data_IF_208957470099
#
_entry.id   IF_208957470099
#
_cell.length_a   1.000
_cell.length_b   1.000
_cell.length_c   1.000
_cell.angle_alpha   90.00
_cell.angle_beta   90.00
_cell.angle_gamma   90.00
#
_symmetry.space_group_name_H-M   'P 1'
#
loop_
_entity.id
_entity.type
_entity.pdbx_description
1 polymer ?
#
# COMPACT_ATOMS: atom_id res chain seq x y z
N UNK A 1 41.07 40.95 34.35
CA UNK A 1 42.06 39.89 33.26
C UNK A 1 41.13 39.71 31.73
N UNK A 2 41.91 40.40 30.60
CA UNK A 2 41.59 40.51 29.24
C UNK A 2 42.22 39.58 28.80
N UNK A 3 41.06 39.08 28.02
CA UNK A 3 41.24 37.81 27.21
C UNK A 3 41.84 38.37 26.03
N UNK A 4 42.38 38.01 25.37
CA UNK A 4 43.90 38.64 24.28
C UNK A 4 42.73 38.44 23.27
N UNK A 5 42.53 39.34 22.30
CA UNK A 5 42.12 38.84 20.99
C UNK A 5 42.62 37.51 20.24
N UNK A 6 41.66 36.59 19.72
CA UNK A 6 42.15 35.28 19.22
C UNK A 6 42.65 35.54 17.70
N UNK A 7 44.02 35.72 16.92
CA UNK A 7 44.45 35.84 16.09
C UNK A 7 43.70 35.07 14.93
N UNK A 8 43.60 35.94 14.09
CA UNK A 8 42.48 35.33 12.92
C UNK A 8 43.04 34.31 12.24
N UNK A 9 43.80 33.38 12.74
CA UNK A 9 44.18 32.04 12.30
C UNK A 9 43.67 31.09 12.48
N UNK A 10 43.23 31.35 14.23
CA UNK A 10 42.45 30.54 14.97
C UNK A 10 40.95 30.75 15.07
N UNK A 11 40.70 31.65 14.37
CA UNK A 11 38.89 32.01 14.08
C UNK A 11 38.58 31.11 12.92
N UNK A 12 39.45 31.44 11.83
CA UNK A 12 39.79 30.76 10.62
C UNK A 12 39.46 29.11 10.89
N UNK A 13 40.24 28.44 11.96
CA UNK A 13 40.15 26.97 12.54
C UNK A 13 38.52 26.56 12.67
N UNK A 14 38.41 27.58 13.94
CA UNK A 14 37.10 27.26 14.42
C UNK A 14 35.96 27.01 13.31
N UNK A 15 36.07 28.00 12.62
CA UNK A 15 34.78 28.22 11.26
C UNK A 15 34.92 27.22 10.93
N UNK A 16 35.97 26.62 9.98
CA UNK A 16 36.19 25.06 9.16
C UNK A 16 35.70 24.12 10.13
N UNK A 17 36.16 23.97 11.34
CA UNK A 17 35.51 22.97 12.24
C UNK A 17 33.75 22.83 12.71
N UNK A 18 33.80 24.16 12.51
CA UNK A 18 32.28 24.12 12.33
C UNK A 18 31.87 24.41 11.32
N UNK A 19 32.03 24.06 10.35
CA UNK A 19 31.57 24.29 8.96
C UNK A 19 31.65 22.42 8.82
N UNK A 20 32.87 22.00 9.08
CA UNK A 20 33.55 20.31 8.69
C UNK A 20 31.65 19.89 9.63
N UNK A 21 31.81 19.94 11.10
CA UNK A 21 30.95 18.79 11.56
C UNK A 21 29.35 19.50 10.96
N UNK A 22 29.30 20.48 10.73
CA UNK A 22 27.23 20.92 10.15
C UNK A 22 27.48 20.02 8.52
N UNK A 23 28.47 20.27 7.71
CA UNK A 23 28.41 19.11 6.51
C UNK A 23 28.64 17.93 7.37
N UNK A 24 29.11 17.23 8.09
CA UNK A 24 29.00 16.00 8.48
C UNK A 24 27.60 15.30 8.80
N UNK A 25 27.34 16.23 9.53
CA UNK A 25 25.72 15.86 10.63
C UNK A 25 24.74 16.25 9.01
N UNK A 26 25.05 17.19 8.42
CA UNK A 26 23.94 16.80 7.04
C UNK A 26 24.06 15.76 6.32
N UNK A 27 25.47 15.65 5.75
CA UNK A 27 25.35 14.33 4.92
C UNK A 27 25.21 13.08 5.46
N UNK A 28 24.96 13.22 7.02
CA UNK A 28 24.18 11.81 7.42
C UNK A 28 23.15 11.82 7.97
N UNK A 29 22.72 13.30 8.31
CA UNK A 29 21.18 13.29 8.43
C UNK A 29 20.37 13.05 7.33
N UNK A 30 20.24 14.22 6.23
CA UNK A 30 19.59 13.97 5.24
C UNK A 30 19.03 12.84 4.49
N UNK A 31 19.64 11.27 3.95
CA UNK A 31 19.58 10.25 3.76
C UNK A 31 18.81 9.81 4.43
N UNK A 32 18.93 9.55 6.23
CA UNK A 32 18.48 9.05 7.21
C UNK A 32 16.72 9.65 7.26
N UNK A 33 16.69 11.36 6.71
CA UNK A 33 15.09 11.11 7.27
C UNK A 33 14.78 11.30 5.44
N UNK A 34 15.07 11.10 4.81
CA UNK A 34 14.68 10.67 3.40
C UNK A 34 14.31 9.64 3.11
N UNK A 35 14.96 8.73 3.75
CA UNK A 35 14.29 6.62 3.77
C UNK A 35 13.36 7.22 4.77
N UNK A 36 13.29 7.72 5.74
CA UNK A 36 12.53 7.44 7.12
C UNK A 36 10.92 8.06 6.15
N UNK A 37 11.40 9.28 5.76
CA UNK A 37 9.67 10.21 5.24
C UNK A 37 9.34 9.01 4.14
N UNK A 38 10.19 8.14 3.63
CA UNK A 38 9.73 7.65 2.26
C UNK A 38 9.25 6.52 2.36
N UNK A 39 9.73 5.58 4.20
CA UNK A 39 8.72 4.59 4.49
C UNK A 39 7.55 5.07 5.10
N UNK A 40 7.62 6.30 5.49
CA UNK A 40 6.25 6.97 6.19
C UNK A 40 5.24 7.12 5.37
N UNK A 41 5.93 7.52 4.27
CA UNK A 41 4.53 7.73 3.13
C UNK A 41 4.12 6.20 2.28
N UNK A 42 5.08 5.14 2.54
CA UNK A 42 4.96 3.63 1.52
C UNK A 42 4.06 3.36 2.98
N UNK A 43 4.33 3.50 4.16
CA UNK A 43 3.15 3.26 5.08
C UNK A 43 1.78 3.45 5.28
N UNK A 44 1.34 4.90 4.94
CA UNK A 44 0.36 4.97 5.45
C UNK A 44 -1.06 4.73 5.05
N UNK A 45 -1.62 4.55 5.55
CA UNK A 45 -3.31 4.26 5.17
C UNK A 45 -3.87 5.51 4.37
N UNK A 46 -5.31 4.81 3.90
CA UNK A 46 -5.94 5.82 3.03
C UNK A 46 -6.62 6.89 3.72
N UNK A 47 -7.54 7.96 3.40
CA UNK A 47 -7.79 8.71 3.90
C UNK A 47 -9.21 8.69 4.59
N UNK A 48 -10.80 7.32 3.63
CA UNK A 48 -11.16 7.01 4.37
C UNK A 48 -11.34 5.61 3.96
N UNK A 49 -12.45 4.82 4.65
CA UNK A 49 -12.42 3.01 4.15
C UNK A 49 -12.93 2.91 3.21
N UNK A 50 -13.64 3.62 2.15
CA UNK A 50 -13.77 3.15 1.08
C UNK A 50 -12.46 3.22 0.27
N UNK A 51 -11.88 4.32 0.53
CA UNK A 51 -10.76 4.38 -0.18
C UNK A 51 -9.50 3.38 0.32
N UNK A 52 -9.34 3.12 1.26
CA UNK A 52 -8.89 1.80 1.75
C UNK A 52 -9.03 0.44 1.18
N UNK A 53 -10.25 -0.08 0.91
CA UNK A 53 -10.68 -0.80 0.51
C UNK A 53 -10.98 -1.07 -1.11
N UNK A 54 -10.82 0.08 -1.93
CA UNK A 54 -10.33 0.29 -3.28
C UNK A 54 -9.18 0.41 -3.31
N UNK A 55 -7.84 0.71 -2.78
CA UNK A 55 -6.71 0.52 -2.96
C UNK A 55 -6.48 -0.93 -2.55
N UNK A 56 -6.64 -1.63 -1.71
CA UNK A 56 -6.46 -3.18 -1.33
C UNK A 56 -7.03 -4.19 -2.76
N UNK A 57 -8.37 -3.53 -3.06
CA UNK A 57 -8.66 -4.41 -4.35
C UNK A 57 -7.76 -3.98 -5.61
N UNK A 58 -6.68 -2.56 -5.84
CA UNK A 58 -6.09 -2.41 -6.97
C UNK A 58 -4.72 -3.17 -6.46
N UNK A 59 -4.37 -3.26 -5.41
CA UNK A 59 -2.82 -4.02 -4.83
C UNK A 59 -3.47 -5.35 -5.16
N UNK A 60 -4.13 -5.78 -4.85
CA UNK A 60 -4.81 -7.34 -4.95
C UNK A 60 -3.97 -7.80 -6.45
N UNK A 61 -4.95 -6.87 -7.27
CA UNK A 61 -5.13 -7.63 -8.65
C UNK A 61 -4.45 -6.81 -9.93
N UNK A 62 -4.36 -5.53 -9.44
CA UNK A 62 -3.39 -4.69 -10.49
C UNK A 62 -2.04 -4.98 -10.08
N UNK A 63 -1.18 -5.16 -9.19
CA UNK A 63 -0.12 -4.34 -8.59
C UNK A 63 0.92 -4.06 -8.94
N UNK A 64 1.69 -4.37 -10.21
CA UNK A 64 2.43 -3.24 -10.46
C UNK A 64 1.87 -1.76 -11.03
N UNK A 65 0.70 -1.14 -10.87
CA UNK A 65 0.47 -0.24 -11.15
C UNK A 65 0.20 0.78 -10.34
N UNK A 66 0.20 -0.22 -9.26
CA UNK A 66 -0.81 0.22 -7.51
C UNK A 66 0.48 0.06 -6.56
N UNK A 67 -0.51 0.47 -5.13
CA UNK A 67 0.47 0.13 -4.37
C UNK A 67 1.12 -1.05 -3.62
N UNK A 68 1.78 -1.13 -2.87
CA UNK A 68 2.30 -2.10 -2.17
C UNK A 68 1.29 -2.89 -1.06
N UNK A 69 0.86 -3.95 -1.52
CA UNK A 69 -0.51 -4.39 -0.89
C UNK A 69 -0.09 -4.17 1.10
N UNK A 70 1.61 -4.13 0.83
CA UNK A 70 1.70 -3.84 2.62
C UNK A 70 1.00 -2.71 3.10
N UNK A 71 0.65 -1.65 2.76
CA UNK A 71 0.52 -0.77 2.97
C UNK A 71 -1.06 -0.29 3.44
N UNK A 72 -2.25 -1.94 2.52
CA UNK A 72 -3.27 -1.63 2.33
C UNK A 72 -3.47 -2.35 3.66
N UNK A 73 -3.06 -3.44 4.63
CA UNK A 73 -3.39 -4.21 5.49
C UNK A 73 -2.88 -3.89 6.81
N UNK A 74 -4.40 -4.11 7.76
CA UNK A 74 -3.72 -3.90 9.63
C UNK A 74 -2.23 -4.87 9.73
N UNK A 75 -1.89 -4.02 10.96
CA UNK A 75 -0.87 -4.50 11.27
C UNK A 75 -1.25 -5.72 12.25
N UNK A 76 -2.19 -5.80 13.24
CA UNK A 76 -2.30 -7.23 14.04
C UNK A 76 -2.55 -8.40 13.76
N UNK A 77 -3.02 -8.41 11.72
CA UNK A 77 -3.30 -9.13 11.16
C UNK A 77 -2.77 -9.81 10.09
N UNK A 78 -1.53 -9.27 9.46
CA UNK A 78 -0.83 -8.79 8.50
C UNK A 78 -0.36 -9.92 7.85
N UNK A 79 -0.07 -10.69 8.15
CA UNK A 79 0.89 -11.96 7.78
C UNK A 79 -0.39 -13.17 7.07
N UNK A 80 -1.54 -13.35 8.12
CA UNK A 80 -2.72 -14.10 7.23
C UNK A 80 -3.01 -12.83 6.57
N UNK A 81 -3.34 -12.31 6.00
CA UNK A 81 -4.17 -11.61 5.14
C UNK A 81 -3.16 -11.40 3.65
N UNK A 82 -1.78 -11.35 3.79
CA UNK A 82 -0.83 -11.16 3.03
C UNK A 82 -0.62 -12.55 2.40
N UNK A 83 -1.04 -14.06 3.40
CA UNK A 83 -0.95 -15.11 2.87
C UNK A 83 -2.79 -15.06 2.18
N UNK A 84 -3.34 -14.75 2.53
CA UNK A 84 -4.62 -14.76 1.57
C UNK A 84 -4.97 -14.18 0.25
N UNK A 85 -4.17 -12.65 0.11
CA UNK A 85 -3.69 -11.85 -0.77
C UNK A 85 -3.19 -12.89 -2.07
N UNK A 86 -1.61 -13.52 -1.40
CA UNK A 86 -1.19 -14.21 -2.25
C UNK A 86 -1.85 -15.32 -3.60
N UNK A 87 -2.47 -16.24 -2.44
CA UNK A 87 -3.64 -17.25 -2.57
C UNK A 87 -4.47 -16.99 -3.51
N UNK A 88 -5.09 -15.58 -3.47
CA UNK A 88 -6.30 -15.02 -4.34
C UNK A 88 -4.95 -14.47 -5.72
N UNK A 89 -3.75 -13.78 -5.70
CA UNK A 89 -2.91 -13.77 -6.95
C UNK A 89 -2.82 -14.80 -7.43
N UNK A 90 -2.42 -16.20 -6.99
CA UNK A 90 -1.78 -17.75 -7.96
C UNK A 90 -3.31 -18.00 -7.96
N UNK A 91 -4.71 -18.31 -7.86
CA UNK A 91 -5.70 -18.54 -8.30
C UNK A 91 -6.15 -17.50 -9.69
N UNK A 92 -5.70 -16.04 -9.58
CA UNK A 92 -5.98 -15.57 -11.30
C UNK A 92 -4.80 -15.94 -12.02
N UNK A 93 -2.93 -16.18 -11.69
CA UNK A 93 -2.28 -15.91 -12.68
C UNK A 93 -2.71 -17.53 -13.04
N UNK A 94 -2.68 -18.47 -12.71
CA UNK A 94 -3.08 -19.87 -13.17
C UNK A 94 -3.91 -20.01 -13.93
N UNK A 95 -5.01 -18.70 -13.88
CA UNK A 95 -5.93 -19.06 -15.12
C UNK A 95 -5.73 -17.59 -16.22
N UNK A 96 -5.65 -16.45 -15.97
CA UNK A 96 -5.67 -15.54 -16.68
C UNK A 96 -4.42 -15.15 -17.11
N UNK A 97 -4.47 -15.02 -18.84
CA UNK A 97 -3.22 -14.75 -19.48
C UNK A 97 -2.71 -13.13 -19.58
N UNK A 98 -3.81 -12.08 -19.70
CA UNK A 98 -3.42 -10.89 -20.40
C UNK A 98 -4.37 -9.88 -18.95
N UNK A 99 -4.86 -10.10 -18.09
CA UNK A 99 -4.82 -9.38 -17.11
C UNK A 99 -6.56 -9.39 -16.60
N UNK A 100 -6.26 -8.51 -14.79
CA UNK A 100 -7.66 -8.51 -14.43
C UNK A 100 -8.31 -6.87 -14.59
N UNK A 101 -9.55 -6.44 -15.40
CA UNK A 101 -10.08 -5.26 -15.29
C UNK A 101 -10.93 -5.63 -14.07
N UNK A 102 -10.85 -4.45 -12.82
CA UNK A 102 -11.98 -4.34 -11.71
C UNK A 102 -12.74 -3.23 -12.15
N UNK A 103 -14.06 -3.43 -12.05
CA UNK A 103 -15.17 -2.23 -11.58
C UNK A 103 -15.91 -2.19 -10.48
N UNK A 104 -15.96 -0.67 -9.37
CA UNK A 104 -16.19 -0.94 -8.17
C UNK A 104 -17.82 0.00 -8.27
N UNK A 105 -18.63 -0.27 -7.43
CA UNK A 105 -19.73 -0.03 -7.68
C UNK A 105 -20.45 -0.24 -6.17
N UNK A 106 -21.41 0.95 -5.89
CA UNK A 106 -22.28 1.19 -4.73
C UNK A 106 -21.67 0.97 -3.35
N UNK A 107 -20.48 1.44 -3.51
CA UNK A 107 -19.88 2.07 -1.90
C UNK A 107 -20.60 1.97 -0.86
N UNK A 108 -20.69 1.41 0.40
CA UNK A 108 -21.42 1.72 1.71
C UNK A 108 -20.64 1.53 2.98
N UNK A 109 -20.59 2.44 3.68
CA UNK A 109 -19.78 2.45 4.69
C UNK A 109 -21.04 2.36 5.92
N UNK A 110 -20.26 1.51 6.41
CA UNK A 110 -20.88 0.91 8.17
C UNK A 110 -20.08 2.12 9.12
N UNK A 111 -20.55 3.20 9.76
CA UNK A 111 -20.21 4.05 10.24
C UNK A 111 -20.06 3.61 11.42
N UNK A 112 -20.83 1.98 12.75
CA UNK A 112 -20.20 1.81 13.64
C UNK A 112 -19.35 0.63 13.29
N UNK A 113 -18.94 0.03 12.55
CA UNK A 113 -18.05 -1.51 12.87
C UNK A 113 -16.71 -0.63 11.93
N UNK A 114 -16.91 0.48 10.93
CA UNK A 114 -16.12 0.59 9.91
C UNK A 114 -15.61 -0.89 8.68
N UNK A 115 -17.19 -1.11 8.75
CA UNK A 115 -17.21 -2.24 7.74
C UNK A 115 -17.80 -1.53 6.41
N UNK A 116 -16.55 -1.55 4.89
CA UNK A 116 -17.10 -0.96 3.89
C UNK A 116 -17.87 -2.21 3.01
N UNK A 117 -19.10 -2.11 2.22
CA UNK A 117 -19.28 -2.87 1.69
C UNK A 117 -19.26 -2.33 0.13
N UNK A 118 -19.06 -3.23 -0.93
CA UNK A 118 -19.06 -2.86 -2.40
C UNK A 118 -19.55 -3.52 -3.43
N UNK A 119 -20.45 -3.55 -4.29
CA UNK A 119 -20.08 -4.28 -5.98
C UNK A 119 -18.91 -4.41 -6.42
N UNK A 120 -18.10 -5.71 -6.73
CA UNK A 120 -17.02 -6.03 -7.53
C UNK A 120 -16.90 -6.38 -8.51
N UNK A 121 -17.10 -6.00 -10.00
CA UNK A 121 -16.98 -6.58 -10.98
C UNK A 121 -15.61 -7.12 -11.58
N UNK A 122 -15.22 -8.46 -11.29
CA UNK A 122 -13.87 -8.74 -11.92
C UNK A 122 -14.17 -9.47 -12.89
N UNK A 123 -13.59 -8.97 -14.24
CA UNK A 123 -13.42 -9.45 -15.40
C UNK A 123 -11.86 -9.76 -16.28
N UNK A 124 -11.84 -11.44 -16.22
CA UNK A 124 -10.81 -11.86 -16.69
C UNK A 124 -10.56 -11.80 -17.97
N UNK A 125 -9.21 -12.23 -18.85
CA UNK A 125 -9.20 -12.00 -20.51
C UNK A 125 -8.51 -13.62 -20.16
N UNK A 126 -8.86 -14.22 -20.87
CA UNK A 126 -8.57 -16.10 -20.91
C UNK A 126 -8.09 -16.07 -22.52
N UNK A 127 -6.84 -16.29 -22.89
CA UNK A 127 -6.48 -17.05 -24.03
C UNK A 127 -6.42 -18.39 -24.57
N UNK A 128 -7.23 -18.84 -25.43
CA UNK A 128 -7.29 -20.22 -25.54
C UNK A 128 -6.05 -20.59 -26.15
N UNK A 129 -5.34 -21.86 -26.32
CA UNK A 129 -4.61 -22.79 -27.30
C UNK A 129 -4.54 -22.05 -28.58
N UNK A 130 -6.02 -21.89 -29.14
CA UNK A 130 -6.07 -21.60 -30.73
C UNK A 130 -6.06 -19.69 -30.87
N UNK A 131 -5.75 -19.03 -30.15
CA UNK A 131 -5.32 -17.66 -29.82
C UNK A 131 -6.85 -16.96 -29.72
N UNK A 132 -8.68 -17.73 -29.68
CA UNK A 132 -9.10 -16.98 -29.15
C UNK A 132 -9.46 -16.19 -27.86
N UNK A 133 -9.76 -15.15 -28.22
CA UNK A 133 -9.73 -14.42 -26.37
C UNK A 133 -10.78 -14.54 -25.83
N UNK A 134 -11.54 -15.02 -25.06
CA UNK A 134 -12.87 -15.14 -23.95
C UNK A 134 -12.46 -14.35 -22.82
N UNK A 135 -13.45 -13.77 -22.50
CA UNK A 135 -13.99 -12.84 -21.01
C UNK A 135 -14.83 -13.36 -20.17
N UNK A 136 -14.69 -13.79 -19.20
CA UNK A 136 -14.98 -14.72 -17.86
C UNK A 136 -15.11 -13.01 -17.08
N UNK A 137 -16.36 -13.03 -16.06
CA UNK A 137 -16.46 -12.16 -14.86
C UNK A 137 -17.85 -12.45 -14.37
N UNK A 138 -18.14 -11.79 -12.95
CA UNK A 138 -18.98 -11.26 -12.29
C UNK A 138 -19.42 -10.42 -11.65
N UNK A 139 -20.08 -9.86 -10.64
CA UNK A 139 -20.18 -8.99 -10.06
C UNK A 139 -21.01 -9.15 -8.57
N UNK A 140 -19.96 -9.54 -7.81
CA UNK A 140 -20.43 -10.02 -6.41
C UNK A 140 -20.11 -8.73 -5.53
N UNK A 141 -20.91 -9.04 -4.39
CA UNK A 141 -20.92 -7.99 -3.33
C UNK A 141 -19.17 -8.33 -2.25
N UNK A 142 -19.03 -7.46 -1.61
CA UNK A 142 -17.49 -7.69 -1.06
C UNK A 142 -17.76 -7.23 0.31
N UNK A 143 -16.99 -7.34 1.34
CA UNK A 143 -17.01 -6.40 2.86
C UNK A 143 -16.35 -6.32 3.29
N UNK A 144 -15.09 -5.68 3.51
CA UNK A 144 -13.95 -5.42 3.79
C UNK A 144 -13.97 -4.29 5.42
N UNK A 145 -13.68 -5.54 6.45
CA UNK A 145 -13.42 -5.20 7.64
C UNK A 145 -12.29 -3.55 8.02
N UNK A 146 -12.21 -2.54 7.85
CA UNK A 146 -11.43 -1.65 8.33
C UNK A 146 -11.19 -0.82 9.16
N UNK A 147 -10.21 -0.36 9.67
CA UNK A 147 -9.67 -0.11 10.76
C UNK A 147 -8.95 1.57 10.39
N UNK A 148 -9.35 2.67 10.84
CA UNK A 148 -8.03 3.61 11.35
C UNK A 148 -6.89 3.30 12.46
N UNK A 149 -5.95 2.97 11.66
CA UNK A 149 -4.87 3.21 12.39
C UNK A 149 -4.04 4.33 12.94
N UNK A 150 -4.14 4.10 14.27
CA UNK A 150 -3.50 5.82 14.67
C UNK A 150 -1.19 5.59 14.59
N UNK A 151 -0.78 6.69 14.41
CA UNK A 151 0.42 7.05 14.23
C UNK A 151 1.45 7.37 13.01
N UNK A 152 2.56 7.03 12.56
CA UNK A 152 3.28 8.05 11.65
C UNK A 152 2.80 7.36 10.08
N UNK A 153 2.57 6.09 10.22
CA UNK A 153 2.00 5.02 9.18
C UNK A 153 0.76 4.72 9.45
N UNK A 154 -0.46 5.40 10.00
CA UNK A 154 -1.71 5.36 9.97
C UNK A 154 -2.46 5.62 9.15
N UNK A 155 -3.52 5.56 9.38
CA UNK A 155 -4.50 5.71 8.11
C UNK A 155 -5.68 4.56 8.79
N UNK A 156 -6.58 4.59 7.17
CA UNK A 156 -7.67 3.33 7.16
C UNK A 156 -6.84 2.56 6.81
N UNK A 157 -6.91 1.00 6.92
CA UNK A 157 -6.69 0.05 6.54
C UNK A 157 -7.20 -1.39 6.24
N UNK A 158 -7.20 -2.41 5.92
CA UNK A 158 -8.01 -3.63 5.69
C UNK A 158 -7.66 -4.55 6.70
N UNK A 159 -8.29 -4.95 7.37
CA UNK A 159 -8.21 -6.20 8.60
C UNK A 159 -8.71 -7.15 8.40
N UNK A 160 -9.82 -7.34 7.33
CA UNK A 160 -10.44 -8.81 7.09
C UNK A 160 -11.00 -8.01 5.64
N UNK A 161 -11.28 -9.44 4.71
CA UNK A 161 -12.07 -9.08 4.08
C UNK A 161 -12.69 -10.61 4.00
N UNK A 162 -13.95 -9.90 3.52
CA UNK A 162 -15.11 -11.44 3.24
C UNK A 162 -15.41 -11.05 1.91
N UNK A 163 -14.95 -12.07 0.96
CA UNK A 163 -15.14 -11.94 -0.27
C UNK A 163 -15.89 -13.32 -0.74
N UNK A 164 -16.74 -13.58 -1.52
CA UNK A 164 -16.98 -14.47 -2.71
C UNK A 164 -15.64 -15.71 -3.05
N UNK A 165 -16.13 -16.91 -3.06
CA UNK A 165 -14.61 -17.57 -3.95
C UNK A 165 -14.20 -17.29 -4.92
N UNK A 166 -13.27 -16.51 -5.68
CA UNK A 166 -13.10 -16.36 -6.97
C UNK A 166 -13.52 -17.64 -7.97
N UNK A 167 -12.81 -19.26 -7.50
CA UNK A 167 -13.25 -20.30 -8.25
C UNK A 167 -14.35 -20.52 -7.96
N UNK A 168 -15.46 -21.08 -9.13
CA UNK A 168 -16.58 -21.63 -9.00
C UNK A 168 -17.65 -20.43 -8.77
N UNK A 169 -17.39 -18.91 -8.42
CA UNK A 169 -18.29 -18.03 -8.39
C UNK A 169 -17.66 -17.22 -9.66
N UNK A 170 -16.45 -16.60 -10.00
CA UNK A 170 -15.54 -15.76 -10.94
C UNK A 170 -15.27 -16.45 -12.00
N UNK A 171 -14.47 -17.51 -11.46
CA UNK A 171 -13.30 -18.66 -12.57
C UNK A 171 -14.56 -19.83 -12.52
N UNK A 172 -14.13 -20.32 -13.68
CA UNK A 172 -14.39 -21.71 -14.23
C UNK A 172 -13.00 -22.72 -13.24
N UNK A 173 -13.48 -23.34 -11.82
CA UNK A 173 -12.64 -24.13 -11.61
C UNK A 173 -13.51 -25.51 -11.54
#
# INVERSE_FOLDING_TARGET
MIEPPLTGRQWRRRATIAAAVVFAVACIGAPVRQAVTRAIEAGRGEKTPAAAAEAYLLAVFQPDDNPDINRCLCGDNRDELFRQVRDLRKQVESRVTFGVRIETTNWQTDDSDGTVSAMVDLRFTEVDPSGSVTFTGATHRWRFHTTEEGGISGGWKVCRVDAPPLCGTYLRC
#
